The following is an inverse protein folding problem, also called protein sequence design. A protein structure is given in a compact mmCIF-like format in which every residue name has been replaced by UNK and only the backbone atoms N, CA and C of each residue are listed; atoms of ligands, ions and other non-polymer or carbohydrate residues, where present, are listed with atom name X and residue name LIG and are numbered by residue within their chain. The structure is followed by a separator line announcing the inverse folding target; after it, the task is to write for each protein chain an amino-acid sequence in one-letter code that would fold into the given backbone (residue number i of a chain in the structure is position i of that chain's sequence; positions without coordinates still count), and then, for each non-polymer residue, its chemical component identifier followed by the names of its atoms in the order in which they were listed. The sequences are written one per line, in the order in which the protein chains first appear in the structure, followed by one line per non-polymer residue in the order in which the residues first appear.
data_IF_964554705613
#
_entry.id   IF_964554705613
#
_cell.length_a   1.000
_cell.length_b   1.000
_cell.length_c   1.000
_cell.angle_alpha   90.00
_cell.angle_beta   90.00
_cell.angle_gamma   90.00
#
_symmetry.space_group_name_H-M   'P 1'
#
loop_
_entity.id
_entity.type
_entity.pdbx_description
1 polymer ?
#
# COMPACT_ATOMS: atom_id res chain seq x y z
N UNK A 1 8.59 -6.84 -20.80
CA UNK A 1 8.12 -6.34 -19.69
C UNK A 1 9.52 -6.05 -18.74
N UNK A 2 10.12 -6.58 -18.34
CA UNK A 2 11.28 -6.16 -17.63
C UNK A 2 11.90 -5.20 -17.88
N UNK A 3 12.70 -5.44 -19.28
CA UNK A 3 13.61 -4.46 -19.88
C UNK A 3 12.77 -3.51 -20.43
N UNK A 4 11.90 -3.20 -20.52
CA UNK A 4 10.80 -1.71 -20.90
C UNK A 4 10.76 -1.22 -19.35
N UNK A 5 10.77 -1.36 -18.18
CA UNK A 5 10.62 -1.19 -16.56
C UNK A 5 11.59 -0.49 -16.53
N UNK A 6 12.72 -0.86 -17.14
CA UNK A 6 14.19 0.31 -16.55
C UNK A 6 14.94 0.44 -17.48
N UNK A 7 13.98 1.00 -18.82
CA UNK A 7 14.45 1.09 -20.30
C UNK A 7 14.87 3.18 -19.71
N UNK A 8 13.70 3.52 -18.99
CA UNK A 8 14.41 5.30 -18.69
C UNK A 8 14.78 5.41 -16.95
N UNK A 9 15.87 4.67 -16.55
CA UNK A 9 16.42 4.63 -15.27
C UNK A 9 16.65 5.72 -14.88
N UNK A 10 16.76 6.83 -15.11
CA UNK A 10 15.99 8.46 -14.86
C UNK A 10 14.94 9.07 -14.07
N UNK A 11 13.94 8.08 -14.41
CA UNK A 11 12.44 8.61 -14.32
C UNK A 11 11.70 7.74 -12.95
N UNK A 12 12.82 6.60 -12.29
CA UNK A 12 12.68 5.87 -11.30
C UNK A 12 13.30 6.72 -9.78
N UNK A 13 12.77 6.92 -9.09
CA UNK A 13 13.54 7.84 -7.71
C UNK A 13 14.22 6.50 -7.15
N UNK A 14 13.05 5.69 -6.58
CA UNK A 14 13.70 4.74 -5.77
C UNK A 14 12.90 3.16 -5.85
N UNK A 15 13.72 2.02 -5.19
CA UNK A 15 12.85 1.08 -5.52
C UNK A 15 12.86 0.24 -4.39
N UNK A 16 11.84 -0.72 -3.71
CA UNK A 16 11.44 -1.21 -2.79
C UNK A 16 11.14 -3.07 -3.06
N UNK A 17 11.91 -3.68 -2.32
CA UNK A 17 12.28 -4.91 -2.31
C UNK A 17 11.14 -5.71 -1.24
N UNK A 18 10.24 -6.45 -1.68
CA UNK A 18 9.82 -7.22 -0.96
C UNK A 18 10.40 -8.96 -1.64
N UNK A 19 11.15 -9.87 -0.50
CA UNK A 19 11.99 -11.55 -1.39
C UNK A 19 11.59 -11.31 -2.77
N UNK A 20 11.14 -12.03 -3.54
CA UNK A 20 11.60 -11.92 -5.04
C UNK A 20 10.87 -10.89 -5.73
N UNK A 21 10.27 -10.10 -4.90
CA UNK A 21 9.32 -9.05 -5.99
C UNK A 21 10.18 -7.72 -5.56
N UNK A 22 9.91 -6.30 -6.43
CA UNK A 22 10.40 -5.24 -6.31
C UNK A 22 9.26 -4.27 -6.93
N UNK A 23 9.07 -3.21 -5.80
CA UNK A 23 8.28 -2.29 -6.33
C UNK A 23 8.98 -1.20 -7.00
N UNK A 24 9.15 -0.49 -8.31
CA UNK A 24 9.63 0.43 -9.00
C UNK A 24 8.89 1.89 -8.76
N UNK A 25 9.06 2.78 -8.20
CA UNK A 25 8.68 3.93 -7.96
C UNK A 25 8.91 5.08 -9.08
N UNK A 26 8.17 5.26 -9.86
CA UNK A 26 8.67 6.74 -10.81
C UNK A 26 8.20 7.88 -10.54
N UNK A 27 8.67 9.09 -10.96
CA UNK A 27 9.30 10.40 -10.36
C UNK A 27 7.53 11.04 -10.82
N UNK A 28 6.70 10.52 -11.84
CA UNK A 28 5.59 11.06 -11.57
C UNK A 28 4.63 10.49 -10.51
N UNK A 29 5.09 9.20 -9.65
CA UNK A 29 3.76 8.75 -8.96
C UNK A 29 3.62 7.27 -9.38
N UNK A 30 4.02 6.58 -10.45
CA UNK A 30 3.28 5.84 -10.95
C UNK A 30 4.53 5.18 -10.25
N UNK A 31 3.89 3.47 -9.64
CA UNK A 31 4.57 2.28 -9.40
C UNK A 31 4.20 1.27 -10.06
N UNK A 32 5.46 0.17 -10.16
CA UNK A 32 5.14 -1.13 -10.66
C UNK A 32 5.82 -2.27 -10.18
N UNK A 33 4.80 -3.02 -9.86
CA UNK A 33 5.72 -4.38 -9.09
C UNK A 33 6.26 -5.34 -10.07
N UNK A 34 7.21 -5.66 -9.81
CA UNK A 34 7.88 -6.46 -11.08
C UNK A 34 8.59 -7.78 -9.94
N UNK A 35 8.31 -9.44 -10.80
CA UNK A 35 8.48 -10.33 -10.45
C UNK A 35 10.37 -10.78 -10.11
N UNK A 36 11.59 -9.37 -9.63
CA UNK A 36 12.94 -9.89 -9.73
C UNK A 36 12.82 -9.22 -8.28
N UNK A 37 14.25 -9.83 -7.62
CA UNK A 37 14.79 -9.14 -5.91
C UNK A 37 15.42 -7.63 -6.40
N UNK A 38 15.67 -6.88 -4.82
CA UNK A 38 16.36 -6.16 -5.37
C UNK A 38 18.26 -6.41 -6.23
N UNK A 39 18.77 -7.24 -5.64
CA UNK A 39 19.71 -7.75 -6.25
C UNK A 39 19.98 -7.77 -7.94
N UNK A 40 19.09 -8.35 -8.80
CA UNK A 40 18.54 -8.13 -9.93
C UNK A 40 19.14 -6.73 -10.57
N UNK A 41 18.29 -6.10 -9.79
CA UNK A 41 18.44 -4.53 -10.00
C UNK A 41 19.73 -3.64 -9.67
N UNK A 42 20.18 -3.83 -8.42
CA UNK A 42 21.62 -3.69 -8.17
C UNK A 42 22.42 -3.52 -9.34
N UNK A 43 22.34 -4.71 -9.82
CA UNK A 43 23.70 -5.23 -11.36
C UNK A 43 22.94 -4.22 -12.66
N UNK A 44 21.86 -3.89 -12.58
CA UNK A 44 21.28 -3.23 -14.12
C UNK A 44 20.75 -2.15 -13.93
N UNK A 45 21.16 -1.41 -13.43
CA UNK A 45 20.62 0.24 -12.54
C UNK A 45 21.76 0.85 -12.23
N UNK A 46 22.72 1.25 -12.83
CA UNK A 46 24.59 1.76 -12.84
C UNK A 46 24.01 3.58 -12.15
N UNK A 47 24.57 3.93 -11.37
CA UNK A 47 24.04 5.03 -10.47
C UNK A 47 23.10 5.01 -9.35
N UNK A 48 22.58 3.36 -9.22
CA UNK A 48 21.38 3.71 -8.15
C UNK A 48 22.48 2.99 -6.76
N UNK A 49 21.95 3.57 -6.04
CA UNK A 49 22.76 3.01 -4.37
C UNK A 49 21.34 2.23 -3.41
N UNK A 50 22.09 0.70 -2.64
CA UNK A 50 21.68 -0.16 -2.53
C UNK A 50 21.55 0.28 -0.99
N UNK A 51 20.74 1.20 -0.01
CA UNK A 51 21.13 2.06 0.95
C UNK A 51 20.44 0.84 1.85
N UNK A 52 19.74 -0.50 1.50
CA UNK A 52 19.08 -1.23 2.47
C UNK A 52 18.77 -2.55 2.22
N UNK A 53 18.21 -3.66 2.54
CA UNK A 53 17.91 -4.82 2.30
C UNK A 53 16.66 -4.93 1.46
N UNK A 54 15.88 -3.81 1.46
CA UNK A 54 14.89 -3.66 1.31
C UNK A 54 14.74 -2.13 -0.03
N UNK A 55 15.81 -1.59 -0.09
CA UNK A 55 15.29 -0.42 -0.61
C UNK A 55 16.95 -0.24 -1.78
N UNK A 56 16.46 0.34 -2.43
CA UNK A 56 17.80 0.83 -3.89
C UNK A 56 17.11 2.17 -3.75
N UNK A 57 17.89 3.15 -4.26
CA UNK A 57 18.10 4.54 -4.57
C UNK A 57 18.41 5.32 -5.69
N UNK A 58 18.01 6.21 -6.14
CA UNK A 58 18.44 7.34 -7.07
C UNK A 58 19.13 8.25 -6.60
N UNK A 59 20.09 8.63 -6.88
CA UNK A 59 20.64 10.12 -5.93
C UNK A 59 20.24 11.38 -6.51
N UNK A 60 19.49 11.07 -7.29
CA UNK A 60 19.25 12.30 -7.96
C UNK A 60 17.55 12.75 -7.27
N UNK A 61 17.14 12.09 -6.65
CA UNK A 61 16.06 12.20 -6.47
C UNK A 61 15.85 12.80 -4.48
N UNK A 62 17.43 12.48 -3.84
CA UNK A 62 17.53 12.21 -1.98
C UNK A 62 17.26 14.00 -2.43
N UNK A 63 16.35 14.76 -1.44
CA UNK A 63 16.34 15.70 -0.72
C UNK A 63 16.93 16.00 0.24
N UNK A 64 16.85 14.70 1.47
CA UNK A 64 17.34 15.03 2.81
C UNK A 64 18.12 13.62 3.07
N UNK A 65 19.57 13.92 3.90
CA UNK A 65 20.25 12.37 4.39
C UNK A 65 20.33 12.48 5.82
N UNK A 66 19.66 12.32 6.42
CA UNK A 66 20.02 12.06 7.82
C UNK A 66 20.98 10.95 8.70
N UNK A 67 22.23 11.38 9.01
CA UNK A 67 22.83 10.71 10.02
C UNK A 67 22.32 9.84 11.10
N UNK A 68 22.65 8.62 11.48
CA UNK A 68 22.40 7.85 12.54
C UNK A 68 22.31 8.74 13.75
N UNK A 69 21.29 8.93 14.30
CA UNK A 69 21.85 9.72 15.90
C UNK A 69 22.41 8.91 16.74
N UNK A 70 23.11 7.42 16.46
CA UNK A 70 23.66 6.72 17.14
C UNK A 70 24.52 5.60 16.88
N UNK A 71 25.60 4.96 16.62
CA UNK A 71 26.28 4.25 16.23
C UNK A 71 25.66 2.56 16.18
N UNK A 72 24.07 2.69 17.13
CA UNK A 72 23.29 1.68 16.86
C UNK A 72 22.13 1.99 16.05
N UNK A 73 22.02 2.73 15.62
CA UNK A 73 20.48 3.31 14.80
C UNK A 73 20.67 3.65 13.35
N UNK A 74 19.82 3.06 12.60
CA UNK A 74 19.91 2.99 11.07
C UNK A 74 20.04 5.34 11.20
N UNK A 75 20.86 5.30 9.80
CA UNK A 75 20.44 6.45 9.06
C UNK A 75 19.17 6.70 8.31
N UNK A 76 18.76 7.82 7.79
CA UNK A 76 17.37 7.89 7.09
C UNK A 76 17.71 8.55 5.79
N UNK A 77 17.38 8.34 4.49
CA UNK A 77 17.65 9.50 3.02
C UNK A 77 15.61 9.45 2.88
N UNK A 78 15.76 10.99 3.46
CA UNK A 78 14.48 11.10 2.15
C UNK A 78 14.48 11.46 0.72
N UNK A 79 13.81 10.46 -0.25
CA UNK A 79 13.37 10.80 -1.36
C UNK A 79 12.86 11.63 -1.64
N UNK A 80 12.40 12.53 -2.82
CA UNK A 80 11.43 13.31 -3.41
C UNK A 80 9.88 12.88 -3.31
N UNK A 81 9.11 13.92 -3.04
CA UNK A 81 7.67 12.97 -2.43
C UNK A 81 7.98 13.01 -1.11
N UNK A 82 9.01 12.90 -0.09
CA UNK A 82 8.40 12.26 1.35
C UNK A 82 8.40 11.52 1.95
N UNK A 83 9.45 10.29 0.69
CA UNK A 83 9.10 9.12 1.20
C UNK A 83 10.65 8.82 2.35
N UNK A 84 10.54 8.42 3.73
CA UNK A 84 12.14 8.20 4.11
C UNK A 84 12.04 6.96 3.71
N UNK A 85 13.46 6.21 3.74
CA UNK A 85 13.81 4.75 3.42
C UNK A 85 15.21 4.98 4.36
N UNK A 86 14.92 3.70 5.49
CA UNK A 86 16.18 3.58 6.42
C UNK A 86 17.31 3.13 5.76
N UNK A 87 18.67 3.69 6.07
CA UNK A 87 19.58 3.31 5.72
C UNK A 87 20.51 2.28 6.31
N UNK A 88 20.81 0.98 6.22
CA UNK A 88 21.33 0.01 7.06
C UNK A 88 22.71 0.38 7.54
N UNK A 89 22.98 0.27 8.53
CA UNK A 89 24.17 0.66 9.54
C UNK A 89 25.32 0.48 8.91
N UNK A 90 26.07 -0.48 8.43
CA UNK A 90 26.74 -1.10 7.73
C UNK A 90 27.57 -0.65 6.60
N UNK A 91 26.15 -0.14 5.60
CA UNK A 91 26.15 0.19 4.07
C UNK A 91 26.36 2.14 4.46
N UNK A 92 25.99 2.28 5.59
CA UNK A 92 26.52 3.70 5.73
C UNK A 92 27.70 4.70 5.62
N UNK A 93 28.35 3.79 6.24
CA UNK A 93 29.89 3.94 5.81
C UNK A 93 30.45 4.24 4.17
N UNK A 94 30.39 2.85 4.01
CA UNK A 94 30.40 2.67 2.45
C UNK A 94 29.63 3.22 1.27
N UNK A 95 28.26 3.76 1.49
CA UNK A 95 27.64 4.64 0.07
C UNK A 95 27.98 6.15 0.71
N UNK A 96 28.25 6.42 2.35
CA UNK A 96 28.06 8.09 2.15
C UNK A 96 28.42 8.87 1.81
N UNK A 97 30.05 8.80 1.30
CA UNK A 97 30.83 9.92 0.45
C UNK A 97 30.62 9.45 -0.96
N UNK A 98 30.60 7.79 -1.81
CA UNK A 98 29.97 8.09 -2.89
C UNK A 98 28.36 8.48 -3.56
N UNK A 99 27.47 9.21 -2.04
CA UNK A 99 26.18 8.98 -2.24
C UNK A 99 26.05 10.39 -2.57
N UNK A 100 26.42 11.21 -1.66
CA UNK A 100 26.72 12.54 -1.53
C UNK A 100 27.68 13.10 -2.36
N UNK A 101 28.77 12.83 -3.07
CA UNK A 101 29.20 12.89 -4.42
C UNK A 101 28.22 13.19 -5.51
N UNK A 102 27.96 11.49 -5.77
CA UNK A 102 26.16 11.66 -6.33
C UNK A 102 25.33 12.65 -6.37
N UNK A 103 24.99 12.68 -5.39
CA UNK A 103 24.04 14.39 -4.99
C UNK A 103 24.64 15.86 -5.42
N UNK A 104 25.41 15.77 -5.31
CA UNK A 104 26.32 17.09 -5.71
C UNK A 104 26.58 17.63 -7.11
N UNK A 105 26.73 16.17 -7.77
CA UNK A 105 26.93 16.12 -9.16
C UNK A 105 25.50 16.44 -9.93
N UNK A 106 24.56 15.76 -9.08
CA UNK A 106 23.19 16.33 -9.68
C UNK A 106 22.75 17.39 -9.78
N UNK A 107 23.14 18.08 -8.80
CA UNK A 107 22.63 19.88 -8.54
C UNK A 107 23.25 20.57 -9.52
N UNK A 108 24.92 20.17 -9.63
CA UNK A 108 25.79 21.26 -10.49
C UNK A 108 25.55 21.29 -11.86
N UNK A 109 23.95 20.14 -12.61
CA UNK A 109 24.01 19.76 -13.75
C UNK A 109 22.65 20.65 -13.95
N UNK A 110 21.87 20.95 -13.16
CA UNK A 110 21.16 22.07 -13.19
C UNK A 110 21.41 23.85 -12.77
N UNK A 111 22.76 23.87 -12.14
CA UNK A 111 23.27 24.96 -11.84
C UNK A 111 23.89 25.70 -13.52
N UNK A 112 23.59 25.63 -14.60
CA UNK A 112 23.56 26.50 -15.67
C UNK A 112 22.24 26.77 -16.77
N UNK A 113 20.82 26.82 -15.72
CA UNK A 113 20.05 27.27 -16.26
C UNK A 113 19.87 28.76 -15.17
N UNK A 114 19.85 29.97 -15.65
CA UNK A 114 19.89 30.97 -15.56
C UNK A 114 18.90 31.55 -14.38
N UNK A 115 19.29 32.12 -13.00
CA UNK A 115 18.00 32.19 -11.80
C UNK A 115 17.59 33.27 -12.77
N UNK A 116 16.01 33.44 -12.78
CA UNK A 116 14.98 34.60 -12.53
C UNK A 116 14.96 34.74 -11.48
N UNK A 117 15.06 35.50 -10.44
CA UNK A 117 14.87 36.02 -8.99
C UNK A 117 13.73 37.07 -9.54
N UNK A 118 12.39 36.63 -8.78
CA UNK A 118 11.36 37.49 -8.56
C UNK A 118 10.98 37.67 -7.28
N UNK A 119 10.40 38.87 -6.64
CA UNK A 119 10.45 39.28 -4.93
C UNK A 119 9.73 39.34 -4.22
N UNK A 120 10.31 39.03 -2.68
CA UNK A 120 9.48 38.92 -1.55
C UNK A 120 9.25 40.17 -1.44
N UNK A 121 7.51 40.01 -0.93
CA UNK A 121 7.04 40.64 -0.12
C UNK A 121 5.83 40.04 1.09
N UNK A 122 5.89 40.99 2.01
CA UNK A 122 5.62 40.75 3.46
C UNK A 122 4.41 40.45 3.31
N UNK A 123 3.40 39.52 4.29
CA UNK A 123 3.10 39.62 5.32
C UNK A 123 1.58 40.09 5.09
N UNK A 124 0.21 39.74 5.11
CA UNK A 124 -0.82 39.97 5.71
C UNK A 124 -1.42 38.94 7.00
N UNK A 125 -1.26 39.43 8.68
CA UNK A 125 -1.84 38.65 8.99
C UNK A 125 -2.88 38.40 9.00
N UNK A 126 -3.86 37.12 9.97
CA UNK A 126 -4.89 37.01 10.30
C UNK A 126 -6.32 37.09 9.45
N UNK A 127 -6.94 35.95 9.23
CA UNK A 127 -7.91 34.99 9.55
C UNK A 127 -7.93 33.96 10.20
N UNK A 128 -7.65 33.71 11.32
CA UNK A 128 -7.63 32.19 12.28
C UNK A 128 -9.14 32.20 12.82
N UNK A 129 -10.42 31.83 12.27
CA UNK A 129 -11.31 31.57 13.49
C UNK A 129 -10.85 29.85 13.97
N UNK A 130 -11.33 29.99 15.02
CA UNK A 130 -11.04 28.17 15.10
C UNK A 130 -12.36 27.54 14.90
N UNK A 131 -12.20 26.56 14.02
CA UNK A 131 -13.52 25.74 13.75
C UNK A 131 -13.27 24.77 14.17
N UNK A 132 -13.19 24.81 15.40
CA UNK A 132 -13.40 23.51 16.58
C UNK A 132 -14.70 22.60 15.87
N UNK A 133 -13.87 21.80 14.99
CA UNK A 133 -14.53 20.30 15.60
C UNK A 133 -13.89 19.21 14.39
N UNK A 134 -12.58 18.88 14.63
CA UNK A 134 -12.14 17.39 13.93
C UNK A 134 -13.02 16.73 14.27
N UNK A 135 -14.14 16.79 12.52
CA UNK A 135 -14.69 15.34 12.38
C UNK A 135 -13.75 14.58 12.51
N UNK A 136 -13.42 13.63 13.70
CA UNK A 136 -12.97 11.91 13.31
C UNK A 136 -13.79 11.13 12.79
N UNK A 137 -13.42 11.67 11.37
CA UNK A 137 -13.82 10.47 10.66
C UNK A 137 -13.56 8.87 10.99
N UNK A 138 -14.31 7.71 11.67
CA UNK A 138 -13.55 7.10 12.08
C UNK A 138 -12.78 6.42 10.77
N UNK A 139 -11.52 5.71 10.62
CA UNK A 139 -11.08 4.69 9.37
C UNK A 139 -11.91 3.56 9.16
N UNK A 140 -11.93 3.62 7.72
CA UNK A 140 -12.61 2.65 7.20
C UNK A 140 -11.96 1.27 7.18
N UNK A 141 -12.75 0.20 7.92
CA UNK A 141 -12.04 -1.17 8.29
C UNK A 141 -12.17 -1.83 6.84
N UNK A 142 -10.87 -2.40 6.34
CA UNK A 142 -10.91 -3.33 5.20
C UNK A 142 -10.57 -4.90 5.72
N UNK A 143 -11.35 -6.17 5.75
CA UNK A 143 -10.81 -7.29 6.17
C UNK A 143 -10.84 -8.01 5.17
N UNK A 144 -9.33 -8.94 5.07
CA UNK A 144 -9.11 -10.52 4.24
C UNK A 144 -8.84 -11.36 5.22
N UNK A 145 -9.44 -12.17 4.31
CA UNK A 145 -8.85 -13.83 4.85
C UNK A 145 -7.51 -13.55 3.59
N UNK A 146 -6.15 -13.99 4.04
CA UNK A 146 -5.65 -14.47 3.34
C UNK A 146 -4.01 -15.10 3.86
N UNK A 147 -3.41 -16.48 3.46
CA UNK A 147 -2.84 -17.64 4.51
C UNK A 147 -1.52 -17.20 3.41
N UNK A 148 -1.53 -17.10 2.59
CA UNK A 148 -0.03 -16.65 1.96
C UNK A 148 0.57 -15.05 2.47
N UNK A 149 1.06 -15.51 3.20
CA UNK A 149 2.04 -14.37 3.98
C UNK A 149 2.48 -13.33 2.85
N UNK A 150 2.96 -13.82 1.45
CA UNK A 150 3.74 -13.23 0.79
C UNK A 150 2.79 -11.98 0.14
N UNK A 151 1.54 -12.63 -0.51
CA UNK A 151 0.29 -12.11 -0.99
C UNK A 151 -0.15 -10.97 0.19
N UNK A 152 -0.42 -11.41 1.22
CA UNK A 152 -1.17 -10.60 2.68
C UNK A 152 0.28 -9.53 2.75
N UNK A 153 1.29 -9.77 2.78
CA UNK A 153 2.45 -8.35 3.04
C UNK A 153 2.50 -7.65 1.84
N UNK A 154 2.31 -7.55 0.14
CA UNK A 154 1.79 -7.15 -0.96
C UNK A 154 1.03 -5.99 -0.54
N UNK A 155 0.04 -6.57 -0.14
CA UNK A 155 -1.52 -6.25 -0.42
C UNK A 155 -1.69 -5.53 0.64
N UNK A 156 -0.88 -5.50 1.92
CA UNK A 156 -0.65 -4.68 3.31
C UNK A 156 0.01 -3.52 2.35
N UNK A 157 0.98 -3.71 2.17
CA UNK A 157 2.07 -2.48 1.53
C UNK A 157 1.09 -1.69 -0.02
N UNK A 158 0.21 -2.09 -0.68
CA UNK A 158 -0.56 -1.31 -1.14
C UNK A 158 -1.87 -0.96 -0.83
N UNK A 159 -2.18 -1.05 -0.35
CA UNK A 159 -3.39 -0.27 0.45
C UNK A 159 -2.72 0.61 1.66
N UNK A 160 -1.78 0.41 2.34
CA UNK A 160 -1.39 1.78 2.89
C UNK A 160 -0.80 3.04 2.20
N UNK A 161 -0.16 2.47 0.71
CA UNK A 161 0.45 3.50 0.33
C UNK A 161 -0.56 3.91 -0.94
N UNK A 162 -1.42 3.63 -1.34
CA UNK A 162 -3.01 4.09 -2.05
C UNK A 162 -4.25 4.77 -1.36
N UNK A 163 -4.16 3.54 -0.28
CA UNK A 163 -5.96 4.32 0.61
C UNK A 163 -4.85 4.34 2.05
N UNK A 164 -4.52 5.20 2.54
CA UNK A 164 -4.16 5.46 3.87
C UNK A 164 -5.51 5.82 4.61
N UNK A 165 -6.64 5.91 4.14
CA UNK A 165 -7.81 6.46 5.11
C UNK A 165 -8.51 4.92 5.64
N UNK A 166 -7.83 3.97 5.08
CA UNK A 166 -8.62 2.75 4.90
C UNK A 166 -7.80 1.82 6.16
N UNK A 167 -8.30 1.14 6.80
CA UNK A 167 -7.59 0.63 8.14
C UNK A 167 -7.42 -0.97 7.77
N UNK A 168 -6.23 -1.76 7.15
CA UNK A 168 -6.34 -3.12 6.74
C UNK A 168 -6.00 -3.87 8.09
N UNK A 169 -6.86 -4.98 8.26
CA UNK A 169 -7.21 -6.46 8.82
C UNK A 169 -6.98 -7.20 8.10
N UNK A 170 -5.60 -8.81 7.92
CA UNK A 170 -5.46 -9.39 7.77
C UNK A 170 -5.30 -10.44 8.40
N UNK A 171 -6.54 -11.65 8.22
CA UNK A 171 -6.54 -13.09 9.01
C UNK A 171 -5.73 -14.16 8.16
N UNK A 172 -5.08 -15.12 8.62
CA UNK A 172 -4.70 -16.09 7.52
C UNK A 172 -5.79 -17.56 7.68
N UNK A 173 -6.30 -17.41 8.48
CA UNK A 173 -7.83 -18.32 8.41
C UNK A 173 -9.08 -17.35 8.24
N UNK A 174 -10.33 -18.19 7.23
CA UNK A 174 -11.52 -17.90 7.76
C UNK A 174 -12.22 -18.20 9.18
N UNK A 175 -11.56 -18.85 9.68
CA UNK A 175 -12.17 -19.38 10.82
C UNK A 175 -11.75 -18.19 12.03
N UNK A 176 -10.01 -17.56 11.77
CA UNK A 176 -10.15 -16.25 12.94
C UNK A 176 -10.82 -15.09 12.47
N UNK A 177 -11.36 -14.96 11.24
CA UNK A 177 -11.90 -13.98 10.92
C UNK A 177 -14.18 -14.25 11.40
N UNK A 178 -14.00 -15.02 11.36
CA UNK A 178 -15.50 -15.66 12.11
C UNK A 178 -15.55 -15.55 13.46
N UNK A 179 -14.37 -15.79 14.44
CA UNK A 179 -14.16 -15.72 15.56
C UNK A 179 -14.45 -14.39 16.33
N UNK A 180 -13.71 -13.25 15.50
CA UNK A 180 -13.43 -11.89 15.58
C UNK A 180 -15.06 -11.06 14.95
N UNK A 181 -15.28 -11.26 14.21
CA UNK A 181 -16.25 -10.71 13.64
C UNK A 181 -17.52 -10.07 14.52
N UNK A 182 -17.83 -11.54 15.43
CA UNK A 182 -18.96 -10.91 16.76
C UNK A 182 -18.07 -10.33 17.58
N UNK A 183 -16.97 -9.83 18.00
CA UNK A 183 -16.51 -9.07 19.08
C UNK A 183 -16.52 -7.96 18.85
N UNK A 184 -17.25 -7.42 17.34
CA UNK A 184 -16.81 -5.69 16.84
C UNK A 184 -18.06 -5.14 17.22
N UNK A 185 -18.53 -4.49 17.01
CA UNK A 185 -19.67 -3.55 17.53
C UNK A 185 -19.83 -2.17 16.47
N UNK A 186 -20.32 -1.67 16.52
CA UNK A 186 -20.84 0.03 15.72
C UNK A 186 -19.78 0.20 14.85
N UNK A 187 -18.90 1.27 14.64
CA UNK A 187 -18.01 1.76 14.08
C UNK A 187 -16.96 0.86 13.36
N UNK A 188 -16.27 0.07 14.44
CA UNK A 188 -15.33 -1.09 13.96
C UNK A 188 -15.83 -1.49 13.31
N UNK A 189 -16.90 -2.33 13.16
CA UNK A 189 -17.28 -3.34 11.77
C UNK A 189 -16.49 -3.39 10.41
N UNK A 190 -16.36 -4.32 9.84
CA UNK A 190 -15.74 -4.16 8.56
C UNK A 190 -16.47 -3.80 7.76
N UNK A 191 -16.32 -2.18 6.81
CA UNK A 191 -16.75 -1.79 5.66
C UNK A 191 -16.46 -2.55 4.64
N UNK A 192 -15.82 -3.31 4.49
CA UNK A 192 -15.44 -4.64 3.30
C UNK A 192 -14.67 -6.10 4.20
N UNK A 193 -15.56 -6.58 3.42
CA UNK A 193 -14.29 -8.46 3.55
C UNK A 193 -13.81 -8.90 2.16
N UNK A 194 -12.76 -8.94 1.77
CA UNK A 194 -12.37 -9.67 0.98
C UNK A 194 -11.82 -11.26 1.51
N UNK A 195 -11.68 -12.47 0.40
CA UNK A 195 -11.62 -13.79 1.40
C UNK A 195 -11.18 -14.56 0.04
N UNK A 196 -9.64 -15.05 0.24
CA UNK A 196 -9.00 -15.61 -0.68
C UNK A 196 -9.31 -16.79 -0.52
N UNK A 197 -10.08 -17.45 -1.88
CA UNK A 197 -10.77 -18.71 -2.19
C UNK A 197 -9.54 -20.10 -2.14
N UNK A 198 -8.39 -19.53 -2.12
CA UNK A 198 -7.19 -20.48 -2.01
C UNK A 198 -7.19 -20.80 -0.44
N UNK A 199 -7.69 -20.09 0.28
CA UNK A 199 -7.89 -20.66 1.75
C UNK A 199 -9.07 -21.38 1.82
N UNK A 200 -8.61 -22.63 2.87
CA UNK A 200 -9.30 -24.03 2.53
C UNK A 200 -11.20 -23.41 3.31
N UNK A 201 -11.02 -22.41 4.50
CA UNK A 201 -12.64 -22.07 5.15
C UNK A 201 -12.69 -20.82 4.47
N UNK A 202 -12.27 -20.27 3.74
CA UNK A 202 -13.37 -19.29 2.57
C UNK A 202 -14.35 -19.48 2.52
N UNK A 203 -14.92 -20.30 1.72
CA UNK A 203 -16.49 -20.90 1.34
C UNK A 203 -17.18 -20.94 2.62
N UNK A 204 -16.69 -21.69 3.74
CA UNK A 204 -17.50 -21.91 4.45
C UNK A 204 -17.67 -20.22 5.77
N UNK A 205 -16.48 -19.55 5.37
CA UNK A 205 -17.11 -18.15 5.81
C UNK A 205 -17.97 -17.51 5.38
N UNK A 206 -17.69 -17.36 3.61
CA UNK A 206 -18.97 -16.59 3.32
C UNK A 206 -19.98 -16.88 3.46
N UNK A 207 -20.55 -18.21 3.57
CA UNK A 207 -21.97 -18.55 3.71
C UNK A 207 -22.06 -18.52 5.25
N UNK A 208 -21.39 -18.32 6.06
CA UNK A 208 -21.53 -18.03 7.21
C UNK A 208 -21.95 -16.18 7.40
N UNK A 209 -20.61 -15.41 6.99
CA UNK A 209 -21.43 -13.75 6.96
C UNK A 209 -22.31 -13.97 6.05
N UNK A 210 -22.72 -14.19 4.91
CA UNK A 210 -24.32 -14.18 3.88
C UNK A 210 -25.41 -14.83 5.29
N UNK A 211 -25.74 -15.75 5.69
CA UNK A 211 -26.59 -16.44 6.55
C UNK A 211 -26.99 -15.57 7.63
N UNK A 212 -25.65 -14.82 8.39
CA UNK A 212 -25.97 -14.00 9.60
C UNK A 212 -26.95 -12.63 9.30
N UNK A 213 -28.03 -12.55 9.74
CA UNK A 213 -28.97 -11.23 9.86
C UNK A 213 -27.69 -9.84 10.32
N UNK A 214 -26.98 -10.39 11.25
CA UNK A 214 -25.82 -9.26 11.64
C UNK A 214 -24.95 -8.61 10.98
N UNK A 215 -24.48 -9.41 9.72
CA UNK A 215 -23.34 -9.35 9.26
C UNK A 215 -23.44 -9.47 7.65
N UNK A 216 -24.73 -9.95 7.23
CA UNK A 216 -24.84 -10.23 5.59
C UNK A 216 -25.17 -9.15 4.50
N UNK A 217 -25.02 -7.74 5.59
CA UNK A 217 -25.30 -6.62 4.49
C UNK A 217 -23.51 -5.74 3.91
N UNK A 218 -22.97 -6.55 5.10
CA UNK A 218 -21.24 -6.34 5.27
C UNK A 218 -20.86 -6.97 3.48
N UNK A 219 -20.49 -5.58 2.42
CA UNK A 219 -19.85 -6.39 1.00
C UNK A 219 -18.55 -7.21 1.11
N UNK A 220 -18.84 -8.50 0.94
CA UNK A 220 -18.14 -9.94 1.02
C UNK A 220 -17.34 -9.80 -0.63
N UNK A 221 -16.41 -9.85 -0.63
CA UNK A 221 -16.02 -10.43 -2.27
C UNK A 221 -14.96 -11.34 -1.76
N UNK A 222 -14.96 -12.89 -3.24
CA UNK A 222 -13.98 -13.43 -3.18
C UNK A 222 -13.02 -13.73 -3.96
N UNK A 223 -11.86 -14.01 -4.05
CA UNK A 223 -10.94 -13.94 -4.56
C UNK A 223 -11.03 -15.44 -5.09
N UNK A 224 -10.76 -15.83 -6.43
CA UNK A 224 -10.60 -17.05 -6.96
C UNK A 224 -9.85 -17.24 -7.96
N UNK A 225 -9.06 -18.41 -7.80
CA UNK A 225 -8.07 -18.89 -8.67
C UNK A 225 -8.53 -19.29 -10.37
N UNK A 226 -7.71 -18.19 -11.27
CA UNK A 226 -8.19 -18.63 -12.89
C UNK A 226 -8.57 -20.55 -13.42
N UNK A 227 -7.98 -20.81 -12.11
CA UNK A 227 -7.66 -22.60 -12.25
C UNK A 227 -8.90 -23.37 -11.81
N UNK A 228 -9.98 -22.54 -10.94
CA UNK A 228 -10.73 -23.23 -10.36
C UNK A 228 -12.27 -22.36 -10.61
N UNK A 229 -12.56 -23.11 -11.40
CA UNK A 229 -13.95 -22.74 -12.47
C UNK A 229 -14.93 -22.87 -11.80
N UNK A 230 -15.24 -23.67 -11.00
CA UNK A 230 -16.45 -23.86 -9.85
C UNK A 230 -16.83 -22.78 -8.70
N UNK A 231 -15.22 -22.96 -8.41
CA UNK A 231 -15.38 -22.18 -7.32
C UNK A 231 -16.33 -20.85 -7.74
N UNK A 232 -16.31 -20.09 -8.79
CA UNK A 232 -16.42 -18.68 -8.97
C UNK A 232 -17.97 -18.90 -9.06
N UNK A 233 -18.22 -20.01 -9.69
CA UNK A 233 -20.28 -20.62 -9.50
C UNK A 233 -20.47 -20.50 -8.02
N UNK A 234 -20.10 -21.27 -7.40
CA UNK A 234 -20.18 -21.48 -5.79
C UNK A 234 -19.71 -20.29 -5.19
N UNK A 235 -19.16 -19.09 -5.80
CA UNK A 235 -18.94 -17.79 -4.50
C UNK A 235 -20.35 -17.05 -5.01
N UNK A 236 -21.08 -16.59 -5.83
CA UNK A 236 -21.80 -16.66 -6.56
C UNK A 236 -23.10 -17.15 -5.75
N UNK A 237 -23.30 -17.94 -5.68
CA UNK A 237 -24.54 -19.35 -5.48
C UNK A 237 -23.82 -18.65 -3.70
N UNK A 238 -23.53 -18.59 -3.17
CA UNK A 238 -22.87 -18.62 -1.69
C UNK A 238 -23.34 -17.08 -1.30
N UNK A 239 -23.33 -16.06 -2.49
CA UNK A 239 -24.03 -14.80 -1.83
C UNK A 239 -22.73 -13.76 -1.85
N UNK A 240 -21.79 -14.10 -2.72
CA UNK A 240 -20.85 -13.08 -2.68
C UNK A 240 -20.82 -11.85 -3.31
N UNK A 241 -20.83 -10.54 -2.86
CA UNK A 241 -20.76 -8.99 -3.86
C UNK A 241 -20.32 -8.99 -4.85
N UNK A 242 -19.25 -9.96 -4.85
CA UNK A 242 -18.22 -10.21 -6.65
C UNK A 242 -17.34 -11.04 -6.33
N UNK A 243 -17.54 -11.55 -6.93
CA UNK A 243 -16.24 -12.56 -7.20
C UNK A 243 -14.78 -12.48 -8.50
N UNK A 244 -13.72 -12.51 -7.86
CA UNK A 244 -12.83 -11.68 -8.44
C UNK A 244 -11.88 -12.87 -9.27
N UNK A 245 -12.00 -13.25 -10.55
CA UNK A 245 -10.83 -14.37 -10.56
C UNK A 245 -9.26 -13.21 -11.20
N UNK A 246 -8.50 -13.82 -10.74
CA UNK A 246 -7.29 -13.65 -11.06
C UNK A 246 -6.07 -14.40 -11.05
N UNK A 247 -4.88 -14.39 -11.66
CA UNK A 247 -4.11 -15.57 -12.56
C UNK A 247 -3.37 -16.00 -10.83
N UNK A 248 -2.60 -16.65 -11.28
CA UNK A 248 -1.35 -17.39 -10.30
C UNK A 248 -0.11 -16.71 -10.01
N UNK A 249 0.25 -15.75 -11.57
CA UNK A 249 1.21 -15.08 -11.51
C UNK A 249 1.03 -13.75 -9.93
N UNK A 250 1.85 -13.64 -9.25
CA UNK A 250 1.80 -12.60 -8.11
C UNK A 250 1.46 -11.21 -8.39
N UNK A 251 2.47 -10.91 -9.63
CA UNK A 251 2.06 -9.71 -9.93
C UNK A 251 0.77 -8.86 -10.44
N UNK A 252 0.64 -9.78 -11.46
CA UNK A 252 -0.70 -9.72 -12.26
C UNK A 252 -1.58 -9.76 -11.04
N UNK A 253 -1.74 -10.93 -10.13
CA UNK A 253 -2.82 -10.98 -8.77
C UNK A 253 -3.22 -9.51 -8.22
N UNK A 254 -1.62 -8.59 -7.90
CA UNK A 254 -1.57 -7.33 -7.43
C UNK A 254 -2.00 -6.25 -8.20
N UNK A 255 -2.11 -6.64 -9.75
CA UNK A 255 -2.87 -5.53 -10.42
C UNK A 255 -3.89 -5.56 -10.55
N UNK A 256 -4.75 -7.10 -10.47
CA UNK A 256 -5.85 -7.08 -10.48
C UNK A 256 -6.87 -6.50 -9.34
N UNK A 257 -5.78 -6.96 -8.01
CA UNK A 257 -6.55 -7.07 -6.90
C UNK A 257 -6.79 -4.86 -6.79
N UNK A 258 -5.77 -4.26 -7.17
CA UNK A 258 -5.53 -3.11 -6.85
C UNK A 258 -6.98 -2.14 -7.82
N UNK A 259 -7.01 -2.89 -8.90
CA UNK A 259 -8.55 -2.72 -9.68
C UNK A 259 -9.26 -2.64 -9.29
N UNK A 260 -9.84 -3.72 -8.48
CA UNK A 260 -11.05 -4.17 -7.59
C UNK A 260 -10.95 -2.84 -6.34
N UNK A 261 -9.75 -2.74 -5.44
CA UNK A 261 -9.61 -2.11 -4.09
C UNK A 261 -9.93 -0.59 -4.79
N UNK A 262 -9.52 -0.25 -6.13
CA UNK A 262 -9.88 1.46 -6.45
C UNK A 262 -11.18 1.91 -6.66
N UNK A 263 -11.88 0.65 -7.38
CA UNK A 263 -13.32 0.58 -7.39
C UNK A 263 -14.28 0.62 -6.21
N UNK A 264 -13.86 -0.45 -5.03
CA UNK A 264 -14.82 -0.35 -4.17
C UNK A 264 -14.65 0.32 -3.09
N UNK A 265 -12.81 0.21 -2.83
CA UNK A 265 -12.79 1.72 -1.81
C UNK A 265 -13.16 3.26 -2.12
N UNK A 266 -13.43 3.40 -3.86
CA UNK A 266 -13.47 5.19 -3.83
C UNK A 266 -14.80 5.15 -4.42
N UNK A 267 -15.65 4.15 -5.05
CA UNK A 267 -16.95 4.66 -5.85
C UNK A 267 -17.93 3.80 -4.99
N UNK A 268 -18.00 2.86 -4.50
CA UNK A 268 -18.65 2.07 -3.72
C UNK A 268 -18.82 3.00 -2.22
N UNK A 269 -20.07 3.22 -2.15
CA UNK A 269 -21.26 3.56 -1.06
C UNK A 269 -21.50 2.41 -0.24
N UNK A 270 -20.20 2.56 0.88
CA UNK A 270 -19.96 1.51 2.52
C UNK A 270 -21.39 1.28 2.90
N UNK A 271 -21.80 0.34 3.13
CA UNK A 271 -22.97 0.39 4.32
C UNK A 271 -22.74 0.79 5.75
N UNK A 272 -23.79 1.59 6.18
CA UNK A 272 -23.66 2.30 7.35
C UNK A 272 -24.58 1.63 8.05
N UNK A 273 -23.67 1.27 9.42
CA UNK A 273 -24.49 0.37 10.58
C UNK A 273 -25.35 1.52 11.25
N UNK A 274 -26.90 1.75 10.50
CA UNK A 274 -28.13 2.32 11.09
C UNK A 274 -27.75 1.55 12.66
N UNK A 275 -27.12 1.82 13.97
CA UNK A 275 -27.57 1.85 15.36
C UNK A 275 -29.24 1.88 15.14
N UNK A 276 -29.39 1.37 15.39
CA UNK A 276 -31.30 0.44 15.33
C UNK A 276 -31.92 1.84 16.18
N UNK A 277 -32.73 2.63 15.31
CA UNK A 277 -33.54 3.74 16.33
C UNK A 277 -34.30 2.96 17.77
N UNK A 278 -33.38 3.87 18.68
CA UNK A 278 -33.85 3.63 20.12
C UNK A 278 -35.51 4.02 20.02
N UNK A 279 -36.21 2.58 20.71
CA UNK A 279 -37.63 3.25 21.25
C UNK A 279 -38.04 4.19 21.36
N UNK A 280 -38.75 5.36 21.28
CA UNK A 280 -39.12 6.64 21.91
C UNK A 280 -39.94 5.89 23.18
N UNK A 281 -39.21 6.41 24.54
CA UNK A 281 -40.00 6.20 25.82
C UNK A 281 -41.55 6.24 25.22
N UNK A 282 -42.28 6.08 26.01
CA UNK A 282 -43.95 6.10 26.39
C UNK A 282 -44.63 7.11 27.09
#
# INVERSE_FOLDING_TARGET
MIQQAIQFPALITHLKGFSNYTWLHYCDGRKLLVAKSLVYFEGRLPGFFRIHKTALVNPHYITDLQAPPGHKMAGSVTVQGETILPVSRRRWQEIINPLTVAMLKSSALYATSEVVQAPVSQSIASFVEPISRAIKQPFRHLWIVMADEMKAGLVRQLVHDKWPQWWIELFETGTRLRNALPEVIGDYLPAMIILDGSESRSMPTLKSIKKSPSFRFIPTLLLSSAEDQDQAQEGYASGANSVIVHPSDLTRFIQVLERTLRYWLTMVAVPQVVAAPRPLPA
#
